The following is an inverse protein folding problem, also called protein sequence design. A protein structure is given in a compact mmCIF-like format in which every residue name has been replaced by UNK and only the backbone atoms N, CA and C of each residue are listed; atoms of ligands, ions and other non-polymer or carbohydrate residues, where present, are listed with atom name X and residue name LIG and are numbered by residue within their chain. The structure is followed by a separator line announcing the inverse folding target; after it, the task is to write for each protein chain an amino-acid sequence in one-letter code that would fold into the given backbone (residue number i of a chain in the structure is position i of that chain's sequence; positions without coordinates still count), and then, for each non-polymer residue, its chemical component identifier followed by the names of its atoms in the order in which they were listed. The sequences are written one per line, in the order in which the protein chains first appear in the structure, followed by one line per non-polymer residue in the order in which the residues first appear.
data_IF_554706395780
#
_entry.id   IF_554706395780
#
_cell.length_a   1.000
_cell.length_b   1.000
_cell.length_c   1.000
_cell.angle_alpha   90.00
_cell.angle_beta   90.00
_cell.angle_gamma   90.00
#
_symmetry.space_group_name_H-M   'P 1'
#
loop_
_entity.id
_entity.type
_entity.pdbx_description
1 polymer ?
#
# COMPACT_ATOMS: atom_id res chain seq x y z
N UNK A 1 32.70 -9.80 -35.41
CA UNK A 1 31.35 -10.22 -35.53
C UNK A 1 30.83 -9.17 -34.78
N UNK A 2 30.07 -8.20 -35.28
CA UNK A 2 29.68 -7.08 -34.33
C UNK A 2 28.63 -7.31 -33.85
N UNK A 3 28.41 -7.02 -32.15
CA UNK A 3 27.10 -7.30 -31.76
C UNK A 3 26.45 -5.64 -31.81
N UNK A 4 25.17 -6.66 -32.27
CA UNK A 4 24.23 -5.31 -32.57
C UNK A 4 23.44 -4.92 -30.92
N UNK A 5 23.92 -3.84 -30.33
CA UNK A 5 23.00 -3.34 -29.74
C UNK A 5 21.53 -3.52 -29.28
N UNK A 6 20.89 -3.79 -29.05
CA UNK A 6 19.40 -4.03 -29.27
C UNK A 6 18.97 -2.19 -29.00
N UNK A 7 18.36 -1.82 -29.98
CA UNK A 7 17.33 -0.44 -29.62
C UNK A 7 16.71 0.06 -28.56
N UNK A 8 16.01 -1.21 -27.53
CA UNK A 8 15.89 -0.54 -26.49
C UNK A 8 16.76 -0.59 -25.66
N UNK A 9 18.12 -0.64 -25.54
CA UNK A 9 19.14 -0.06 -24.46
C UNK A 9 19.71 1.48 -25.18
N UNK A 10 19.40 1.42 -26.29
CA UNK A 10 19.89 3.21 -27.06
C UNK A 10 18.71 3.91 -26.53
N UNK A 11 17.78 3.86 -26.87
CA UNK A 11 16.11 4.17 -26.36
C UNK A 11 16.51 4.24 -24.77
N UNK A 12 16.67 3.65 -24.06
CA UNK A 12 17.04 3.81 -22.31
C UNK A 12 17.76 4.93 -22.23
N UNK A 13 19.05 4.65 -22.63
CA UNK A 13 20.25 5.42 -22.49
C UNK A 13 20.11 6.70 -23.06
N UNK A 14 19.06 7.35 -24.06
CA UNK A 14 19.14 8.42 -24.42
C UNK A 14 17.90 9.23 -23.47
N UNK A 15 16.58 8.19 -23.14
CA UNK A 15 16.29 9.01 -22.25
C UNK A 15 16.81 9.54 -20.30
N UNK A 16 17.69 8.36 -20.31
CA UNK A 16 18.75 8.43 -19.25
C UNK A 16 19.23 9.74 -18.89
N UNK A 17 19.63 10.26 -20.47
CA UNK A 17 20.83 10.90 -20.69
C UNK A 17 20.06 12.22 -20.81
N UNK A 18 18.97 12.46 -21.31
CA UNK A 18 17.90 13.46 -21.46
C UNK A 18 17.24 13.99 -20.05
N UNK A 19 17.43 12.76 -19.22
CA UNK A 19 16.78 13.54 -17.84
C UNK A 19 17.55 13.78 -16.91
N UNK A 20 18.78 13.21 -16.78
CA UNK A 20 19.81 13.66 -16.10
C UNK A 20 20.94 14.68 -16.29
N UNK A 21 20.72 15.83 -18.08
CA UNK A 21 21.03 16.77 -18.52
C UNK A 21 20.04 17.80 -18.65
N UNK A 22 18.79 17.49 -18.91
CA UNK A 22 17.51 18.66 -18.51
C UNK A 22 17.55 19.61 -17.59
N UNK A 23 17.89 19.27 -15.95
CA UNK A 23 18.08 20.03 -15.05
C UNK A 23 19.46 20.92 -15.11
N UNK A 24 20.63 20.49 -15.93
CA UNK A 24 21.93 21.26 -16.36
C UNK A 24 21.63 22.30 -17.04
N UNK A 25 20.83 22.18 -18.24
CA UNK A 25 20.67 23.21 -19.42
C UNK A 25 18.99 24.00 -19.29
N UNK A 26 18.51 23.98 -18.40
CA UNK A 26 17.40 24.69 -18.07
C UNK A 26 17.93 26.29 -17.76
N UNK A 27 17.53 27.06 -17.96
CA UNK A 27 17.65 28.04 -17.65
C UNK A 27 16.48 28.34 -16.50
N UNK A 28 16.87 28.91 -15.16
CA UNK A 28 15.80 29.24 -14.18
C UNK A 28 15.59 30.60 -14.97
N UNK A 29 14.37 30.47 -14.83
CA UNK A 29 13.79 31.63 -15.93
C UNK A 29 12.88 32.59 -14.15
N UNK A 30 13.72 33.76 -13.93
CA UNK A 30 13.57 34.74 -13.22
C UNK A 30 12.29 35.58 -13.98
N UNK A 31 10.89 35.12 -13.69
CA UNK A 31 10.22 36.24 -14.29
C UNK A 31 9.69 37.51 -13.57
N UNK A 32 10.60 38.34 -14.30
CA UNK A 32 10.24 39.61 -14.36
C UNK A 32 8.68 40.21 -15.30
N UNK A 33 7.82 40.09 -14.02
CA UNK A 33 6.35 40.46 -14.14
C UNK A 33 6.50 41.41 -14.84
N UNK A 34 5.75 41.81 -16.76
CA UNK A 34 5.63 42.67 -17.05
C UNK A 34 4.18 42.65 -16.68
N UNK A 35 3.37 44.04 -16.67
CA UNK A 35 1.92 43.59 -16.49
C UNK A 35 1.52 44.27 -17.69
N UNK A 36 0.73 43.40 -18.13
CA UNK A 36 -0.19 43.47 -19.51
C UNK A 36 -1.06 41.97 -19.90
N UNK A 37 -2.45 42.31 -19.30
CA UNK A 37 -3.64 41.67 -20.84
C UNK A 37 -4.13 40.67 -20.44
N UNK A 38 -5.57 39.98 -20.33
CA UNK A 38 -6.31 39.06 -20.40
C UNK A 38 -5.93 37.72 -20.63
N UNK A 39 -4.93 38.14 -22.44
CA UNK A 39 -4.28 36.73 -22.77
C UNK A 39 -2.90 36.18 -21.48
N UNK A 40 -2.47 37.26 -21.12
CA UNK A 40 -1.58 36.57 -20.06
C UNK A 40 -2.10 35.46 -18.89
N UNK A 41 -3.06 36.72 -18.45
CA UNK A 41 -4.24 35.75 -17.49
C UNK A 41 -4.51 34.42 -17.83
N UNK A 42 -4.88 34.28 -18.87
CA UNK A 42 -5.43 33.16 -19.71
C UNK A 42 -4.10 32.05 -20.08
N UNK A 43 -3.36 32.32 -20.39
CA UNK A 43 -2.08 31.31 -20.82
C UNK A 43 -1.15 31.30 -19.04
N UNK A 44 -1.33 31.83 -18.08
CA UNK A 44 -0.95 31.83 -16.98
C UNK A 44 -1.75 30.34 -16.08
N UNK A 45 -3.11 30.76 -16.14
CA UNK A 45 -3.83 29.76 -15.70
C UNK A 45 -3.75 28.35 -16.52
N UNK A 46 -3.92 28.49 -17.86
CA UNK A 46 -3.77 27.27 -18.54
C UNK A 46 -2.15 26.70 -18.04
N UNK A 47 -1.17 26.61 -18.19
CA UNK A 47 0.29 26.55 -17.45
C UNK A 47 0.27 26.34 -16.40
N UNK A 48 -0.70 26.57 -14.97
CA UNK A 48 -1.24 26.53 -13.64
C UNK A 48 -1.98 25.47 -13.96
N UNK A 49 -2.74 25.15 -14.43
CA UNK A 49 -3.83 24.02 -14.47
C UNK A 49 -2.87 22.67 -15.09
N UNK A 50 -1.71 23.27 -16.46
CA UNK A 50 -0.64 22.16 -16.87
C UNK A 50 0.05 21.40 -15.67
N UNK A 51 0.40 21.72 -14.75
CA UNK A 51 1.34 21.62 -13.61
C UNK A 51 0.86 21.38 -12.92
N UNK A 52 -0.73 21.69 -12.75
CA UNK A 52 -1.52 20.62 -11.28
C UNK A 52 -1.90 19.69 -12.11
N UNK A 53 -2.22 18.99 -13.29
CA UNK A 53 -2.51 17.70 -13.82
C UNK A 53 -1.37 17.22 -13.83
N UNK A 54 -0.16 17.46 -14.16
CA UNK A 54 1.18 16.74 -14.42
C UNK A 54 1.13 16.10 -13.07
N UNK A 55 1.38 16.97 -11.80
CA UNK A 55 1.76 16.98 -10.30
C UNK A 55 0.68 15.43 -10.00
N UNK A 56 -0.57 15.93 -10.08
CA UNK A 56 -1.97 14.85 -9.93
C UNK A 56 -1.76 13.45 -10.73
N UNK A 57 -1.16 13.53 -11.48
CA UNK A 57 -1.12 12.54 -12.60
C UNK A 57 0.16 11.57 -11.86
N UNK A 58 1.71 12.42 -11.80
CA UNK A 58 2.51 11.90 -11.47
C UNK A 58 2.34 11.36 -10.15
N UNK A 59 1.65 12.07 -9.29
CA UNK A 59 1.22 11.59 -7.71
C UNK A 59 0.19 10.24 -7.57
N UNK A 60 -0.67 10.38 -8.77
CA UNK A 60 -1.37 8.88 -9.02
C UNK A 60 -0.58 7.73 -8.79
N UNK A 61 0.31 7.72 -10.42
CA UNK A 61 1.25 6.90 -10.59
C UNK A 61 2.37 6.56 -9.52
N UNK A 62 2.94 7.46 -8.72
CA UNK A 62 3.53 7.21 -7.64
C UNK A 62 3.17 6.59 -6.45
N UNK A 63 1.95 6.81 -6.09
CA UNK A 63 0.99 6.04 -5.21
C UNK A 63 1.10 4.59 -5.23
N UNK A 64 0.78 3.97 -6.58
CA UNK A 64 0.33 3.28 -7.38
C UNK A 64 1.40 2.53 -7.31
N UNK A 65 2.60 2.63 -7.38
CA UNK A 65 4.02 2.12 -7.92
C UNK A 65 4.37 2.33 -6.24
N UNK A 66 4.22 2.51 -5.39
CA UNK A 66 5.34 2.25 -4.14
C UNK A 66 4.77 1.16 -3.74
N UNK A 67 3.16 1.37 -3.62
CA UNK A 67 2.03 0.25 -3.35
C UNK A 67 2.85 -0.83 -4.20
N UNK A 68 2.51 -0.88 -5.10
CA UNK A 68 2.72 -2.16 -6.08
C UNK A 68 4.39 -2.73 -5.93
N UNK A 69 5.23 -1.46 -5.44
CA UNK A 69 6.44 -1.99 -5.24
C UNK A 69 7.04 -2.92 -3.79
N UNK A 70 6.34 -2.43 -3.11
CA UNK A 70 6.18 -2.81 -1.68
C UNK A 70 5.51 -4.17 -1.35
N UNK A 71 6.27 -5.41 -0.87
CA UNK A 71 5.72 -6.96 -1.60
C UNK A 71 5.16 -6.81 0.16
N UNK A 72 5.72 -6.37 1.18
CA UNK A 72 5.24 -6.00 2.41
C UNK A 72 3.40 -6.14 2.35
N UNK A 73 3.25 -5.04 1.65
CA UNK A 73 1.67 -4.61 1.36
C UNK A 73 0.75 -6.09 0.83
N UNK A 74 1.49 -6.43 -0.40
CA UNK A 74 0.57 -7.31 -1.10
C UNK A 74 0.97 -8.80 0.13
N UNK A 75 1.64 -8.91 0.38
CA UNK A 75 2.18 -10.45 1.47
C UNK A 75 1.35 -10.47 2.64
N UNK A 76 1.02 -9.22 3.21
CA UNK A 76 -0.24 -8.41 4.37
C UNK A 76 -1.71 -8.61 3.98
N UNK A 77 -1.87 -8.26 2.31
CA UNK A 77 -3.16 -8.50 1.94
C UNK A 77 -4.14 -9.44 1.18
N UNK A 78 -2.77 -10.18 1.04
CA UNK A 78 -2.72 -11.97 0.23
C UNK A 78 -3.40 -12.73 0.94
N UNK A 79 -3.13 -12.57 2.42
CA UNK A 79 -3.98 -13.77 3.40
C UNK A 79 -5.39 -13.37 3.62
N UNK A 80 -5.98 -11.97 3.95
CA UNK A 80 -7.04 -11.46 3.88
C UNK A 80 -7.83 -11.44 2.82
N UNK A 81 -7.26 -11.04 1.59
CA UNK A 81 -8.26 -11.38 0.60
C UNK A 81 -8.24 -12.68 -0.70
N UNK A 82 -7.78 -14.08 -0.09
CA UNK A 82 -7.92 -14.79 -0.82
C UNK A 82 -9.92 -15.73 -0.21
N UNK A 83 -10.17 -16.13 -0.77
CA UNK A 83 -11.57 -16.40 -0.70
C UNK A 83 -12.89 -15.52 -0.59
N UNK A 84 -12.60 -14.53 -0.52
CA UNK A 84 -13.75 -13.59 -0.04
C UNK A 84 -14.28 -12.97 -1.61
N UNK A 85 -15.28 -12.03 -1.73
CA UNK A 85 -16.28 -12.16 -2.72
C UNK A 85 -15.42 -10.99 -3.18
N UNK A 86 -15.56 -10.43 -4.88
CA UNK A 86 -14.87 -9.14 -5.48
C UNK A 86 -15.18 -8.19 -4.46
N UNK A 87 -16.11 -7.58 -3.73
CA UNK A 87 -16.55 -6.31 -3.33
C UNK A 87 -16.42 -6.49 -1.81
N UNK A 88 -16.33 -7.83 -1.15
CA UNK A 88 -15.57 -7.65 0.21
C UNK A 88 -13.74 -7.46 0.02
N UNK A 89 -13.46 -7.94 -1.50
CA UNK A 89 -11.97 -7.63 -1.18
C UNK A 89 -11.15 -6.47 -1.83
N UNK A 90 -12.34 -5.77 -2.24
CA UNK A 90 -12.01 -4.44 -2.88
C UNK A 90 -12.48 -3.80 -1.63
N UNK A 91 -13.34 -3.76 -0.73
CA UNK A 91 -13.41 -3.23 1.02
C UNK A 91 -12.05 -3.22 1.82
N UNK A 92 -11.79 -4.52 1.52
CA UNK A 92 -10.89 -4.63 2.50
C UNK A 92 -9.15 -4.06 2.19
N UNK A 93 -8.74 -4.13 0.60
CA UNK A 93 -7.92 -3.42 0.31
C UNK A 93 -8.22 -1.77 0.10
N UNK A 94 -9.19 -1.32 0.01
CA UNK A 94 -9.72 0.05 0.38
C UNK A 94 -9.37 0.79 1.53
N UNK A 95 -10.25 -0.40 2.38
CA UNK A 95 -9.90 0.09 3.59
C UNK A 95 -8.75 -0.03 4.81
N UNK A 96 -7.52 -0.91 4.39
CA UNK A 96 -6.55 -1.15 4.42
C UNK A 96 -5.55 -0.02 3.93
N UNK A 97 -5.73 0.18 2.89
CA UNK A 97 -5.27 1.15 2.17
C UNK A 97 -5.78 3.13 2.55
N UNK A 98 -6.72 2.84 3.15
CA UNK A 98 -6.80 4.15 3.66
C UNK A 98 -6.69 4.16 5.35
N UNK A 99 -5.92 3.36 5.98
CA UNK A 99 -5.50 2.89 7.00
C UNK A 99 -4.16 3.44 6.94
N UNK A 100 -3.51 2.60 6.10
CA UNK A 100 -2.18 3.03 5.29
C UNK A 100 -1.83 4.22 4.85
N UNK A 101 -2.66 5.09 3.99
CA UNK A 101 -2.12 6.17 4.16
C UNK A 101 -2.68 7.21 5.42
N UNK A 102 -3.43 7.20 6.35
CA UNK A 102 -3.52 7.74 7.73
C UNK A 102 -2.29 6.94 8.10
N UNK A 103 -2.08 6.43 8.19
CA UNK A 103 -0.23 6.20 8.98
C UNK A 103 0.38 7.30 8.32
N UNK A 104 0.68 7.40 7.42
CA UNK A 104 1.70 7.97 6.42
C UNK A 104 1.36 9.29 6.75
N UNK A 105 0.82 9.72 6.40
CA UNK A 105 0.83 10.81 6.72
C UNK A 105 0.74 11.50 8.27
N UNK A 106 0.02 10.83 9.57
CA UNK A 106 0.53 10.88 10.78
C UNK A 106 1.62 11.16 11.00
N UNK A 107 3.18 9.99 10.53
CA UNK A 107 4.11 10.15 10.43
C UNK A 107 4.93 11.16 9.67
N UNK A 108 4.02 11.65 8.32
CA UNK A 108 4.90 12.54 7.75
C UNK A 108 4.72 14.17 8.73
N UNK A 109 3.07 13.99 9.33
CA UNK A 109 3.26 15.23 10.37
C UNK A 109 4.00 15.12 11.38
N UNK A 110 4.56 14.09 12.00
CA UNK A 110 4.86 13.81 13.06
C UNK A 110 6.60 13.80 13.22
N UNK A 111 7.01 13.91 11.82
CA UNK A 111 8.59 13.47 11.46
C UNK A 111 8.77 15.19 11.12
N UNK A 112 8.03 16.13 10.32
CA UNK A 112 7.98 17.79 10.46
C UNK A 112 7.68 18.33 11.53
N UNK A 113 6.91 18.09 12.70
CA UNK A 113 6.87 18.86 13.92
C UNK A 113 8.22 18.76 14.76
N UNK A 114 8.61 17.40 14.51
CA UNK A 114 9.72 16.79 15.98
C UNK A 114 11.30 16.69 15.03
N UNK A 115 11.24 17.25 13.69
CA UNK A 115 12.43 16.73 12.87
C UNK A 115 13.43 17.01 13.42
N UNK A 116 13.78 18.23 14.39
CA UNK A 116 14.95 18.56 14.83
C UNK A 116 15.16 17.81 16.61
N UNK A 117 14.09 17.12 16.97
CA UNK A 117 14.31 16.04 17.81
C UNK A 117 14.51 14.45 17.95
N UNK A 118 14.12 14.09 16.64
CA UNK A 118 14.00 12.88 15.83
C UNK A 118 15.33 12.23 15.19
N UNK A 119 15.93 11.41 15.99
CA UNK A 119 16.80 10.57 15.56
C UNK A 119 16.17 9.30 14.41
N UNK A 120 16.58 9.98 13.40
CA UNK A 120 15.28 9.12 12.11
C UNK A 120 15.98 7.82 12.08
N UNK A 121 17.15 7.06 12.18
CA UNK A 121 17.38 5.79 12.52
C UNK A 121 16.75 4.73 13.54
N UNK A 122 17.13 5.81 14.66
CA UNK A 122 15.53 4.99 15.81
C UNK A 122 14.13 4.84 15.24
N UNK A 123 13.77 5.46 14.47
CA UNK A 123 12.60 5.34 14.10
C UNK A 123 12.14 4.71 13.28
N UNK A 124 13.28 4.52 12.24
CA UNK A 124 13.13 3.87 11.26
C UNK A 124 13.43 2.38 11.42
N UNK A 125 14.46 2.21 12.30
CA UNK A 125 14.63 0.63 13.01
C UNK A 125 13.29 0.51 13.82
N UNK A 126 12.26 0.84 14.50
CA UNK A 126 11.27 0.37 15.43
C UNK A 126 9.92 0.45 14.57
N UNK A 127 9.83 1.27 12.98
CA UNK A 127 8.73 0.93 12.44
C UNK A 127 9.12 -0.30 11.50
N UNK A 128 9.91 -0.28 10.98
CA UNK A 128 10.51 -1.58 9.84
C UNK A 128 10.25 -3.12 11.15
N UNK A 129 10.47 -2.72 12.57
CA UNK A 129 10.01 -3.86 13.29
C UNK A 129 8.61 -4.33 13.03
N UNK A 130 7.96 -3.00 13.58
CA UNK A 130 6.03 -3.31 13.64
C UNK A 130 5.99 -3.88 12.33
N UNK A 131 6.38 -3.09 11.56
CA UNK A 131 5.85 -4.17 9.97
C UNK A 131 6.10 -5.44 10.02
N UNK A 132 7.58 -6.30 10.22
CA UNK A 132 7.53 -7.60 10.43
C UNK A 132 7.31 -7.94 11.04
N UNK A 133 6.48 -7.59 12.60
CA UNK A 133 5.91 -8.27 13.53
C UNK A 133 4.21 -8.39 12.95
N UNK A 134 3.58 -7.25 12.10
CA UNK A 134 2.48 -7.33 11.34
C UNK A 134 2.81 -7.88 10.41
N UNK A 135 3.26 -8.50 9.72
CA UNK A 135 3.23 -9.64 8.92
C UNK A 135 3.25 -11.03 9.54
N UNK A 136 4.59 -11.23 10.43
CA UNK A 136 3.88 -12.63 11.30
C UNK A 136 2.47 -12.78 12.27
N UNK A 137 2.30 -11.87 12.43
CA UNK A 137 0.67 -11.78 13.20
C UNK A 137 -0.68 -12.05 11.64
N UNK A 138 -0.45 -11.29 10.94
CA UNK A 138 -1.35 -10.97 9.94
C UNK A 138 -1.15 -13.08 9.02
N UNK A 139 -0.01 -13.87 8.83
CA UNK A 139 0.55 -14.83 8.80
C UNK A 139 -0.12 -16.22 9.66
N UNK A 140 -0.16 -15.51 10.84
CA UNK A 140 -0.40 -16.67 11.86
C UNK A 140 -1.76 -16.38 11.29
N UNK A 141 -2.59 -15.08 11.99
CA UNK A 141 -3.90 -15.49 11.52
C UNK A 141 -4.50 -16.27 10.76
N UNK A 142 -3.73 -16.13 9.02
CA UNK A 142 -4.15 -16.63 8.24
C UNK A 142 -4.46 -18.33 8.10
N UNK A 143 -3.37 -18.47 8.88
CA UNK A 143 -2.96 -20.19 9.33
C UNK A 143 -4.02 -20.77 10.00
N UNK A 144 -4.62 -19.99 10.78
CA UNK A 144 -5.60 -20.44 11.91
C UNK A 144 -6.44 -20.66 11.23
N UNK A 145 -6.85 -19.29 10.40
CA UNK A 145 -8.55 -19.33 9.36
C UNK A 145 -8.39 -20.31 8.94
N UNK A 146 -7.47 -20.73 8.17
CA UNK A 146 -7.32 -21.81 7.49
C UNK A 146 -7.02 -23.52 7.84
N UNK A 147 -6.32 -23.50 9.26
CA UNK A 147 -7.17 -24.73 9.85
C UNK A 147 -7.96 -24.93 10.62
N UNK A 148 -9.25 -23.68 10.93
CA UNK A 148 -10.27 -24.01 12.12
C UNK A 148 -11.45 -24.29 10.65
N UNK A 149 -11.47 -24.63 9.65
CA UNK A 149 -12.37 -24.97 8.35
C UNK A 149 -12.69 -26.04 8.94
N UNK A 150 -14.12 -26.34 9.40
CA UNK A 150 -14.41 -28.09 9.77
C UNK A 150 -14.17 -28.89 8.90
N UNK A 151 -13.65 -30.18 9.14
CA UNK A 151 -14.01 -31.48 8.42
C UNK A 151 -15.83 -31.43 7.79
N UNK A 152 -15.82 -31.57 6.56
CA UNK A 152 -17.42 -31.89 6.21
C UNK A 152 -18.30 -33.16 7.27
N UNK A 153 -18.98 -32.95 8.25
CA UNK A 153 -19.84 -34.06 8.91
C UNK A 153 -21.14 -33.33 7.93
N UNK A 154 -21.64 -34.51 7.17
CA UNK A 154 -22.56 -34.89 6.61
C UNK A 154 -23.54 -35.83 8.08
N UNK A 155 -24.97 -35.48 7.82
CA UNK A 155 -25.57 -36.50 8.84
C UNK A 155 -26.06 -36.13 9.96
N UNK A 156 -27.28 -35.39 10.75
CA UNK A 156 -28.74 -35.23 10.02
C UNK A 156 -29.28 -34.91 11.02
N UNK A 157 -30.60 -35.08 11.27
CA UNK A 157 -31.75 -34.57 11.92
C UNK A 157 -32.22 -33.63 12.90
N UNK A 158 -33.55 -33.09 12.27
CA UNK A 158 -34.91 -32.50 12.68
C UNK A 158 -34.48 -31.75 14.86
N UNK A 159 -35.70 -31.33 14.53
CA UNK A 159 -36.12 -30.96 15.97
C UNK A 159 -35.81 -29.94 16.99
N UNK A 160 -37.03 -29.09 17.62
CA UNK A 160 -37.33 -27.52 18.17
C UNK A 160 -36.24 -27.78 19.63
N UNK A 161 -36.43 -26.41 20.19
CA UNK A 161 -36.56 -26.12 21.70
C UNK A 161 -35.69 -25.63 22.53
N UNK A 162 -35.03 -24.53 22.75
CA UNK A 162 -35.08 -23.85 24.04
C UNK A 162 -33.50 -24.07 24.93
N UNK A 163 -33.05 -22.81 24.95
CA UNK A 163 -32.35 -22.53 26.37
C UNK A 163 -31.27 -23.51 26.84
N UNK A 164 -30.28 -22.80 26.61
CA UNK A 164 -29.23 -22.98 27.59
C UNK A 164 -27.99 -21.86 28.17
N UNK A 165 -28.39 -21.88 29.36
CA UNK A 165 -27.50 -20.46 29.90
C UNK A 165 -26.17 -21.26 30.39
N UNK A 166 -25.08 -20.34 30.48
CA UNK A 166 -23.74 -20.79 30.51
C UNK A 166 -23.01 -21.14 29.71
N UNK A 167 -22.35 -20.07 28.18
CA UNK A 167 -21.25 -19.92 27.54
C UNK A 167 -20.33 -19.13 28.34
N UNK A 168 -19.47 -20.45 28.88
CA UNK A 168 -17.83 -19.53 28.77
C UNK A 168 -17.51 -18.54 28.64
N UNK A 169 -16.69 -17.67 29.48
CA UNK A 169 -15.77 -16.68 28.77
C UNK A 169 -14.72 -16.52 27.49
N UNK A 170 -14.97 -15.34 26.63
CA UNK A 170 -14.17 -14.98 25.72
C UNK A 170 -13.71 -15.53 24.48
N UNK A 171 -14.25 -16.08 23.56
CA UNK A 171 -14.47 -15.66 21.98
C UNK A 171 -15.70 -14.66 21.65
N UNK A 172 -15.15 -13.48 21.07
CA UNK A 172 -15.87 -12.62 20.48
C UNK A 172 -16.36 -13.11 19.73
N UNK A 173 -17.50 -13.31 19.04
CA UNK A 173 -18.50 -13.68 17.84
C UNK A 173 -18.13 -12.18 16.94
N UNK A 174 -17.31 -12.47 15.77
CA UNK A 174 -16.54 -11.55 15.17
C UNK A 174 -17.83 -11.65 14.34
N UNK A 175 -18.89 -10.82 14.73
CA UNK A 175 -19.85 -9.79 13.58
C UNK A 175 -19.34 -9.14 12.64
N UNK A 176 -19.28 -8.97 11.44
CA UNK A 176 -19.45 -7.83 10.36
C UNK A 176 -18.66 -6.98 10.46
N UNK A 177 -18.87 -5.79 11.43
CA UNK A 177 -18.82 -4.41 12.32
C UNK A 177 -17.13 -4.80 12.35
N UNK A 178 -16.36 -5.72 13.53
CA UNK A 178 -15.18 -6.21 13.67
C UNK A 178 -13.79 -5.77 12.61
N UNK A 179 -14.41 -6.78 11.69
CA UNK A 179 -13.55 -6.90 10.24
C UNK A 179 -13.23 -5.61 9.69
N UNK A 180 -13.93 -5.02 9.55
CA UNK A 180 -13.17 -3.59 8.74
C UNK A 180 -12.52 -2.90 9.87
N UNK A 181 -13.19 -2.40 11.22
CA UNK A 181 -12.03 -1.56 12.01
C UNK A 181 -10.38 -2.16 12.39
N UNK A 182 -10.57 -3.58 12.53
CA UNK A 182 -9.31 -4.38 12.60
C UNK A 182 -8.62 -4.32 11.06
N UNK A 183 -9.20 -3.94 9.96
CA UNK A 183 -8.41 -3.90 8.91
C UNK A 183 -8.03 -2.61 8.55
N UNK A 184 -8.44 -1.43 9.10
CA UNK A 184 -8.06 -0.31 9.06
C UNK A 184 -6.95 0.02 9.95
N UNK A 185 -7.08 -0.25 11.33
CA UNK A 185 -5.94 -0.25 12.51
C UNK A 185 -4.85 -0.75 11.92
N UNK A 186 -5.10 -2.16 10.97
CA UNK A 186 -3.73 -2.74 10.72
C UNK A 186 -2.97 -2.05 9.29
N UNK A 187 -4.01 -1.40 8.54
CA UNK A 187 -3.87 -0.64 7.94
C UNK A 187 -2.63 0.90 8.68
N UNK A 188 -3.55 1.54 9.87
CA UNK A 188 -2.87 2.26 10.27
C UNK A 188 -0.85 2.06 10.37
N UNK A 189 -1.17 1.27 11.37
CA UNK A 189 0.14 0.74 12.28
C UNK A 189 1.03 -0.07 10.93
N UNK A 190 0.77 -0.04 9.89
CA UNK A 190 1.77 -0.75 8.86
C UNK A 190 2.02 0.97 7.91
N UNK A 191 1.06 1.61 7.76
CA UNK A 191 1.31 2.99 7.11
C UNK A 191 2.23 3.89 7.72
N UNK A 192 2.41 3.46 9.15
CA UNK A 192 4.11 4.09 10.24
C UNK A 192 5.04 3.60 9.71
N UNK A 193 5.14 2.95 8.84
CA UNK A 193 6.47 2.37 8.07
C UNK A 193 7.01 3.62 7.48
N UNK A 194 8.56 3.97 8.27
CA UNK A 194 9.37 5.10 7.61
C UNK A 194 8.94 5.15 5.96
N UNK A 195 9.25 4.54 4.95
CA UNK A 195 8.98 4.49 3.77
C UNK A 195 7.44 5.80 3.51
N UNK A 196 6.86 6.44 4.40
CA UNK A 196 5.95 7.64 4.36
C UNK A 196 6.85 9.06 3.92
N UNK A 197 8.08 8.94 4.01
CA UNK A 197 9.16 9.53 3.94
C UNK A 197 9.21 9.70 1.87
N UNK A 198 9.10 8.74 1.43
CA UNK A 198 8.95 8.19 0.19
C UNK A 198 7.54 9.54 -0.35
N UNK A 199 6.88 9.73 0.29
CA UNK A 199 5.46 9.87 -0.17
C UNK A 199 6.03 11.80 -0.14
N UNK A 200 6.21 12.20 1.24
CA UNK A 200 6.38 13.47 1.65
C UNK A 200 7.85 13.94 1.25
N UNK A 201 8.81 13.75 0.87
CA UNK A 201 10.00 14.49 0.52
C UNK A 201 9.61 15.08 -1.36
N UNK A 202 8.84 14.11 -2.42
CA UNK A 202 8.66 14.63 -3.80
C UNK A 202 7.55 15.66 -3.21
N UNK A 203 6.95 15.98 -2.90
CA UNK A 203 5.72 16.84 -2.29
C UNK A 203 6.16 18.15 -2.22
N UNK A 204 7.19 18.16 -1.18
CA UNK A 204 8.08 19.27 -0.32
C UNK A 204 9.33 19.78 -1.33
N UNK A 205 9.38 18.97 -2.10
CA UNK A 205 10.21 19.32 -3.30
C UNK A 205 9.90 20.27 -4.23
N UNK A 206 8.54 20.47 -4.80
CA UNK A 206 7.74 21.30 -5.71
C UNK A 206 7.68 22.54 -4.97
N UNK A 207 7.77 23.31 -6.56
CA UNK A 207 8.35 24.89 -6.04
C UNK A 207 6.82 25.72 -5.68
N UNK A 208 5.44 24.70 -6.12
CA UNK A 208 4.34 25.24 -5.76
C UNK A 208 3.53 24.27 -4.72
N UNK A 209 3.04 25.25 -3.67
CA UNK A 209 2.30 24.45 -2.49
C UNK A 209 0.68 23.34 -3.03
N UNK A 210 0.52 24.28 -4.05
CA UNK A 210 -1.23 23.76 -4.89
C UNK A 210 -0.46 22.00 -5.66
N UNK A 211 0.67 22.45 -6.32
CA UNK A 211 1.48 21.26 -7.01
C UNK A 211 1.66 20.07 -5.89
N UNK A 212 2.25 20.50 -5.60
CA UNK A 212 2.41 19.74 -3.66
C UNK A 212 1.36 19.11 -3.10
N UNK A 213 0.20 19.77 -2.54
CA UNK A 213 -1.26 18.85 -2.63
C UNK A 213 -1.47 18.23 -3.22
N UNK A 214 -1.60 18.37 -4.87
CA UNK A 214 -2.13 17.29 -6.06
C UNK A 214 -1.51 16.74 -6.02
N UNK A 215 -0.07 16.75 -5.97
CA UNK A 215 0.70 14.96 -6.07
C UNK A 215 0.42 14.41 -4.57
N UNK A 216 0.25 15.05 -3.76
CA UNK A 216 0.00 14.23 -2.62
C UNK A 216 -1.10 13.28 -2.07
N UNK A 217 -2.33 14.66 -2.36
CA UNK A 217 -3.71 13.74 -2.70
C UNK A 217 -3.89 12.63 -3.92
N UNK A 218 -3.53 12.83 -5.29
CA UNK A 218 -3.49 11.77 -6.08
C UNK A 218 -2.77 10.29 -5.53
N UNK A 219 -1.37 10.49 -4.78
CA UNK A 219 -0.72 9.40 -4.18
C UNK A 219 -1.85 8.76 -3.16
N UNK A 220 -2.07 9.35 -2.06
CA UNK A 220 -3.17 8.86 -1.63
C UNK A 220 -4.19 7.87 -2.12
N UNK A 221 -4.69 8.59 -3.18
CA UNK A 221 -6.16 8.15 -4.31
C UNK A 221 -5.17 6.93 -4.69
N UNK A 222 -4.10 7.15 -5.50
CA UNK A 222 -3.16 5.97 -6.08
C UNK A 222 -2.48 4.89 -4.91
N UNK A 223 -2.88 4.91 -3.76
CA UNK A 223 -2.51 3.88 -2.81
C UNK A 223 -3.85 3.05 -2.97
N UNK A 224 -5.04 3.58 -2.16
CA UNK A 224 -6.45 3.27 -1.93
C UNK A 224 -6.61 2.48 -3.39
N UNK A 225 -6.31 3.05 -4.62
CA UNK A 225 -6.89 2.15 -5.45
C UNK A 225 -6.09 1.01 -6.40
N UNK A 226 -4.81 0.90 -5.85
CA UNK A 226 -3.83 0.05 -6.18
C UNK A 226 -4.22 -1.03 -5.28
N UNK A 227 -4.16 -0.28 -3.86
CA UNK A 227 -4.39 -1.75 -2.96
C UNK A 227 -6.04 -1.98 -3.10
N UNK A 228 -7.21 -1.12 -3.39
CA UNK A 228 -8.11 -1.84 -4.32
C UNK A 228 -8.30 -3.13 -4.97
N UNK A 229 -7.46 -2.27 -6.06
CA UNK A 229 -7.24 -2.99 -7.65
C UNK A 229 -6.91 -4.43 -7.70
N UNK A 230 -5.41 -4.72 -6.85
CA UNK A 230 -4.80 -6.18 -6.61
C UNK A 230 -5.68 -7.14 -5.40
N UNK A 231 -5.90 -6.84 -4.49
CA UNK A 231 -7.12 -7.33 -3.50
C UNK A 231 -8.43 -7.86 -4.68
N UNK A 232 -9.04 -6.98 -5.17
CA UNK A 232 -9.92 -7.83 -6.23
C UNK A 232 -9.73 -9.01 -6.84
N UNK A 233 -8.54 -8.54 -7.47
CA UNK A 233 -7.57 -9.48 -8.32
C UNK A 233 -7.46 -10.60 -7.57
N UNK A 234 -6.71 -10.57 -6.47
CA UNK A 234 -6.16 -11.88 -6.01
C UNK A 234 -7.86 -12.70 -5.53
N UNK A 235 -8.97 -11.67 -5.00
CA UNK A 235 -10.19 -12.37 -4.00
C UNK A 235 -11.39 -13.08 -5.52
N UNK A 236 -11.13 -12.30 -6.81
CA UNK A 236 -12.04 -12.98 -7.86
C UNK A 236 -11.35 -14.37 -8.39
N UNK A 237 -10.13 -14.45 -8.35
CA UNK A 237 -9.34 -15.50 -8.97
C UNK A 237 -9.28 -16.47 -8.09
N UNK A 238 -8.97 -16.51 -6.50
CA UNK A 238 -9.31 -17.44 -5.71
C UNK A 238 -10.87 -17.75 -5.64
N UNK A 239 -12.08 -17.12 -6.03
CA UNK A 239 -13.28 -17.33 -5.61
C UNK A 239 -13.33 -17.93 -6.58
N UNK A 240 -13.33 -18.18 -8.02
CA UNK A 240 -13.13 -18.79 -9.54
C UNK A 240 -12.24 -19.77 -9.41
N UNK A 241 -11.32 -20.01 -8.33
CA UNK A 241 -11.06 -21.46 -8.26
C UNK A 241 -11.24 -21.91 -7.62
N UNK A 242 -11.86 -21.73 -6.70
CA UNK A 242 -12.85 -22.47 -5.28
C UNK A 242 -13.94 -23.07 -6.22
N UNK A 243 -14.29 -22.60 -6.96
CA UNK A 243 -15.69 -23.36 -7.74
C UNK A 243 -14.96 -24.46 -8.31
N UNK A 244 -13.81 -24.48 -8.84
CA UNK A 244 -13.43 -25.74 -9.24
C UNK A 244 -12.39 -26.80 -8.16
N UNK A 245 -12.28 -26.01 -7.58
CA UNK A 245 -11.28 -27.20 -6.80
C UNK A 245 -11.40 -26.43 -5.13
N UNK A 246 -12.45 -27.27 -4.43
CA UNK A 246 -12.72 -26.51 -3.04
C UNK A 246 -12.03 -26.43 -1.92
N UNK A 247 -10.81 -27.12 -1.76
CA UNK A 247 -9.60 -26.93 -1.04
C UNK A 247 -8.37 -26.09 -1.31
N UNK A 248 -8.49 -25.60 -2.78
CA UNK A 248 -7.54 -24.27 -3.06
C UNK A 248 -7.16 -23.29 -2.52
N UNK A 249 -8.61 -22.62 -1.87
CA UNK A 249 -8.49 -21.46 -1.09
C UNK A 249 -7.81 -21.71 0.17
N UNK A 250 -8.01 -23.08 1.05
CA UNK A 250 -7.36 -23.08 2.57
C UNK A 250 -5.79 -22.93 1.28
N UNK A 251 -5.33 -24.05 0.78
CA UNK A 251 -4.09 -24.38 0.22
C UNK A 251 -3.37 -22.37 0.12
N UNK A 252 -3.88 -22.18 -1.02
CA UNK A 252 -3.51 -20.27 -0.95
C UNK A 252 -3.44 -19.89 0.05
N UNK A 253 -4.60 -20.08 0.84
CA UNK A 253 -4.58 -18.86 2.08
C UNK A 253 -2.90 -19.66 3.37
N UNK A 254 -2.98 -20.82 3.06
CA UNK A 254 -1.65 -21.27 3.70
C UNK A 254 -0.44 -20.92 2.99
N UNK A 255 -0.30 -21.05 1.92
CA UNK A 255 0.54 -20.56 1.18
C UNK A 255 0.92 -18.71 1.41
N UNK A 256 0.23 -18.28 0.89
CA UNK A 256 0.43 -16.57 1.43
C UNK A 256 0.73 -16.55 2.43
N UNK A 257 0.12 -17.09 4.15
CA UNK A 257 0.54 -17.42 5.18
C UNK A 257 2.09 -16.84 5.31
N UNK A 258 2.49 -18.29 4.81
CA UNK A 258 3.75 -18.86 4.86
C UNK A 258 4.26 -17.46 4.01
N UNK A 259 4.30 -17.17 3.10
CA UNK A 259 4.92 -16.39 2.33
C UNK A 259 4.71 -14.70 3.33
N UNK A 260 4.07 -14.39 4.16
CA UNK A 260 4.14 -13.26 4.88
C UNK A 260 4.60 -13.42 5.79
N UNK A 261 4.70 -14.38 6.65
CA UNK A 261 5.41 -15.33 7.56
C UNK A 261 7.18 -15.15 7.22
N UNK A 262 7.22 -15.51 5.96
CA UNK A 262 8.59 -16.10 5.62
C UNK A 262 9.25 -14.32 5.82
N UNK A 263 8.65 -13.35 5.43
CA UNK A 263 8.86 -11.71 4.55
C UNK A 263 8.89 -10.95 6.14
N UNK A 264 8.11 -11.33 6.83
CA UNK A 264 7.78 -10.52 8.47
C UNK A 264 9.62 -10.87 8.76
N UNK A 265 9.91 -12.10 8.98
CA UNK A 265 10.85 -12.91 9.52
C UNK A 265 12.35 -12.19 9.30
N UNK A 266 12.32 -12.54 7.51
CA UNK A 266 13.77 -11.71 6.96
C UNK A 266 13.61 -10.44 7.18
N UNK A 267 12.63 -9.67 7.46
CA UNK A 267 12.71 -8.34 7.69
C UNK A 267 12.87 -7.86 9.15
N UNK A 268 12.74 -8.59 10.07
CA UNK A 268 13.31 -8.60 11.20
C UNK A 268 14.69 -9.34 11.55
N UNK A 269 15.21 -10.40 10.79
CA UNK A 269 16.65 -10.97 10.85
C UNK A 269 17.45 -9.57 10.02
N UNK A 270 17.00 -8.95 8.70
CA UNK A 270 17.80 -8.25 8.02
C UNK A 270 18.14 -6.68 9.05
N UNK A 271 17.38 -6.68 9.38
CA UNK A 271 17.69 -5.23 10.61
C UNK A 271 18.31 -6.02 12.01
N UNK A 272 18.43 -6.99 12.04
CA UNK A 272 19.07 -7.50 13.41
C UNK A 272 21.28 -7.89 12.82
N UNK A 273 21.23 -8.05 11.66
CA UNK A 273 22.54 -8.02 10.74
C UNK A 273 22.63 -6.56 10.12
N UNK A 274 22.13 -5.41 10.41
CA UNK A 274 22.62 -4.45 9.74
C UNK A 274 22.31 -4.16 8.30
N UNK A 275 21.43 -4.90 7.73
CA UNK A 275 20.75 -5.05 6.39
C UNK A 275 19.39 -4.57 6.02
N UNK A 276 19.37 -3.62 5.22
CA UNK A 276 17.86 -2.46 4.77
C UNK A 276 17.35 -3.69 4.04
N UNK A 277 16.98 -4.18 4.05
CA UNK A 277 16.05 -5.04 2.36
C UNK A 277 15.84 -3.59 1.71
N UNK A 278 15.22 -2.56 2.12
CA UNK A 278 14.60 -1.38 1.60
C UNK A 278 15.54 0.01 1.39
#
# INVERSE_FOLDING_TARGET
MFQVVPTAAVIFLSALILILVNPILAPQAYATVQPGGSIAASVGGRLVRTELLSSAWTGFFAGCLHTLSGPDHLAALAPLSIGRTRMESAAVGALWGFGHDAGQVIFGLLFLLLKDRLHIEIIQTWGTRVVGLTLLVIGAMGIKEASEVPAPCVTLENGECDVSVLESLETPKVGKRKIGFATFATGIVHGLQPDALMMVLPALALPSRLAGAAFLGMFLLGTVFAMGSYTVFIGSCTEALKERVPKITEKLTWASSLIAIALGFAILVSQYFGFSLY
#
